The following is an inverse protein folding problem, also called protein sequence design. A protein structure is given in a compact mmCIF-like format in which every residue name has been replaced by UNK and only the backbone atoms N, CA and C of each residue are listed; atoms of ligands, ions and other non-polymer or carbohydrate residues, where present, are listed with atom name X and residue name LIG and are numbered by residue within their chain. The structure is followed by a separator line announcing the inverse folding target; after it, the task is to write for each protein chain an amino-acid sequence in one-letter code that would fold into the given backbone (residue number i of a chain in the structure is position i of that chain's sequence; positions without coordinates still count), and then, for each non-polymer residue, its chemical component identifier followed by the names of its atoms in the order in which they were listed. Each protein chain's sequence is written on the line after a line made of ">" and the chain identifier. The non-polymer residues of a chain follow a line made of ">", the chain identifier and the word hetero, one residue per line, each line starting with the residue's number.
data_IF_610948430229
#
_entry.id   IF_610948430229
#
_cell.length_a   1.000
_cell.length_b   1.000
_cell.length_c   1.000
_cell.angle_alpha   90.00
_cell.angle_beta   90.00
_cell.angle_gamma   90.00
#
_symmetry.space_group_name_H-M   'P 1'
#
loop_
_entity.id
_entity.type
_entity.pdbx_description
1 polymer ?
#
# COMPACT_ATOMS: atom_id res chain seq x y z
N UNK A 1 10.63 -3.28 -20.58
CA UNK A 1 10.96 -1.39 -20.78
C UNK A 1 11.66 -1.00 -19.32
N UNK A 2 12.37 -0.48 -19.20
CA UNK A 2 13.33 0.30 -17.93
C UNK A 2 12.99 1.65 -17.92
N UNK A 3 12.78 2.22 -16.56
CA UNK A 3 12.20 3.45 -16.66
C UNK A 3 13.47 5.14 -17.53
N UNK A 4 14.78 4.42 -17.78
CA UNK A 4 15.59 4.80 -18.84
C UNK A 4 14.76 4.84 -20.11
N UNK A 5 14.09 4.17 -20.81
CA UNK A 5 13.39 4.18 -21.94
C UNK A 5 12.03 4.99 -22.10
N UNK A 6 11.02 5.19 -20.85
CA UNK A 6 10.80 5.88 -20.50
C UNK A 6 10.93 7.48 -20.59
N UNK A 7 12.15 7.84 -20.02
CA UNK A 7 12.74 9.04 -19.87
C UNK A 7 13.29 9.94 -21.54
N UNK A 8 13.84 9.10 -22.43
CA UNK A 8 13.81 9.37 -22.98
C UNK A 8 13.13 9.08 -24.84
N UNK A 9 11.77 8.22 -24.24
CA UNK A 9 11.35 8.18 -25.78
C UNK A 9 9.68 8.63 -25.50
N UNK A 10 9.46 10.13 -25.61
CA UNK A 10 8.17 10.71 -25.86
C UNK A 10 7.05 9.81 -26.29
N UNK A 11 7.11 8.93 -27.58
CA UNK A 11 5.96 8.61 -28.12
C UNK A 11 5.75 7.05 -27.24
N UNK A 12 6.75 6.67 -26.58
CA UNK A 12 6.66 5.78 -25.62
C UNK A 12 5.94 6.36 -24.42
N UNK A 13 6.31 7.20 -23.96
CA UNK A 13 5.49 8.21 -22.81
C UNK A 13 3.96 8.12 -23.19
N UNK A 14 3.41 9.01 -24.47
CA UNK A 14 2.11 9.36 -24.45
C UNK A 14 1.77 7.77 -24.95
N UNK A 15 2.00 6.57 -25.21
CA UNK A 15 1.38 5.57 -25.77
C UNK A 15 1.00 4.55 -24.40
N UNK A 16 2.43 4.28 -23.34
CA UNK A 16 1.87 3.93 -22.11
C UNK A 16 1.17 4.97 -21.14
N UNK A 17 1.16 6.24 -21.08
CA UNK A 17 0.69 7.54 -20.57
C UNK A 17 -0.59 8.52 -21.24
N UNK A 18 -1.71 7.54 -22.12
CA UNK A 18 -2.68 8.40 -22.96
C UNK A 18 -3.22 9.75 -22.02
N UNK A 19 -3.12 9.79 -20.77
CA UNK A 19 -3.40 10.41 -20.37
C UNK A 19 -2.92 12.33 -20.36
N UNK A 20 -1.65 11.79 -20.53
CA UNK A 20 -0.31 12.96 -20.90
C UNK A 20 -0.96 13.69 -22.59
N UNK A 21 -1.40 13.21 -23.41
CA UNK A 21 -1.92 13.85 -24.72
C UNK A 21 -2.75 14.92 -24.85
N UNK A 22 -4.03 14.59 -23.39
CA UNK A 22 -4.87 15.53 -23.42
C UNK A 22 -4.48 16.51 -22.44
N UNK A 23 -3.83 16.41 -21.01
CA UNK A 23 -3.92 17.06 -20.27
C UNK A 23 -2.48 16.71 -19.39
N UNK A 24 -1.80 18.08 -18.47
CA UNK A 24 -0.80 18.09 -17.44
C UNK A 24 -1.43 17.31 -16.47
N UNK A 25 -1.12 16.17 -16.43
CA UNK A 25 -1.38 15.13 -15.05
C UNK A 25 -0.88 15.01 -13.80
N UNK A 26 -0.82 16.21 -12.54
CA UNK A 26 -0.17 16.65 -11.78
C UNK A 26 -0.70 16.18 -10.23
N UNK A 27 -1.95 15.04 -10.01
CA UNK A 27 -2.74 14.31 -9.21
C UNK A 27 -2.04 13.18 -9.03
N UNK A 28 -1.03 13.08 -9.02
CA UNK A 28 -0.40 11.90 -8.66
C UNK A 28 -0.37 11.45 -7.31
N UNK A 29 -0.30 11.89 -6.31
CA UNK A 29 -0.49 11.80 -4.51
C UNK A 29 -1.90 11.32 -4.52
N UNK A 30 -2.79 11.68 -5.62
CA UNK A 30 -4.28 11.39 -5.20
C UNK A 30 -4.20 9.64 -6.27
N UNK A 31 -4.36 9.26 -7.63
CA UNK A 31 -4.57 7.71 -7.52
C UNK A 31 -3.63 8.25 -9.00
N UNK A 32 -2.32 7.43 -9.39
CA UNK A 32 -1.52 7.39 -10.36
C UNK A 32 -2.49 7.24 -11.81
N UNK A 33 -1.86 8.09 -13.10
CA UNK A 33 -2.53 7.35 -14.25
C UNK A 33 -2.01 5.95 -14.50
N UNK A 34 -3.08 5.28 -14.77
CA UNK A 34 -3.27 4.16 -15.35
C UNK A 34 -2.04 3.86 -16.70
N UNK A 35 -0.69 2.72 -16.62
CA UNK A 35 -0.55 2.89 -17.60
C UNK A 35 -1.33 1.78 -18.76
N UNK A 36 -1.01 2.24 -20.07
CA UNK A 36 -1.59 1.18 -21.06
C UNK A 36 -1.49 -0.12 -20.76
N UNK A 37 -0.66 -0.16 -20.78
CA UNK A 37 -0.12 -2.33 -20.66
C UNK A 37 -0.97 -2.58 -19.52
N UNK A 38 -0.94 -1.79 -18.40
CA UNK A 38 -2.03 -2.62 -17.11
C UNK A 38 -3.21 -2.60 -17.67
N UNK A 39 -3.67 -1.42 -18.24
CA UNK A 39 -5.18 -1.40 -18.45
C UNK A 39 -5.45 -2.94 -19.66
N UNK A 40 -4.40 -3.09 -20.47
CA UNK A 40 -4.59 -3.90 -21.57
C UNK A 40 -4.74 -5.24 -20.73
N UNK A 41 -3.34 -5.69 -19.57
CA UNK A 41 -3.57 -7.00 -18.74
C UNK A 41 -5.01 -7.10 -18.39
N UNK A 42 -5.75 -5.71 -17.82
CA UNK A 42 -7.17 -6.24 -17.16
C UNK A 42 -7.51 -6.57 -18.06
N UNK A 43 -7.59 -6.46 -19.41
CA UNK A 43 -8.93 -6.22 -20.26
C UNK A 43 -8.73 -7.75 -20.78
N UNK A 44 -7.65 -8.12 -21.20
CA UNK A 44 -7.13 -9.80 -21.42
C UNK A 44 -7.44 -10.61 -20.15
N UNK A 45 -7.56 -10.45 -19.06
CA UNK A 45 -8.11 -11.05 -18.13
C UNK A 45 -9.38 -11.26 -17.71
N UNK A 46 -10.44 -9.81 -18.40
CA UNK A 46 -11.89 -10.18 -18.38
C UNK A 46 -12.14 -10.50 -19.42
N UNK A 47 -11.79 -10.26 -20.62
CA UNK A 47 -12.20 -11.18 -22.19
C UNK A 47 -11.72 -12.94 -21.80
N UNK A 48 -10.76 -13.27 -20.70
CA UNK A 48 -10.55 -14.69 -20.75
C UNK A 48 -11.82 -15.04 -19.63
N UNK A 49 -11.93 -14.35 -18.43
CA UNK A 49 -12.83 -14.78 -17.11
C UNK A 49 -14.30 -14.64 -17.91
N UNK A 50 -14.83 -13.43 -19.05
CA UNK A 50 -16.51 -13.69 -19.45
C UNK A 50 -16.17 -15.00 -20.24
N UNK A 51 -15.23 -15.25 -21.07
CA UNK A 51 -15.58 -16.57 -22.44
C UNK A 51 -15.19 -18.45 -21.79
N UNK A 52 -14.49 -17.97 -20.19
CA UNK A 52 -14.29 -19.37 -19.69
C UNK A 52 -15.23 -19.70 -18.01
N UNK A 53 -13.93 -20.42 -17.24
CA UNK A 53 -14.00 -20.69 -15.87
C UNK A 53 -13.44 -19.87 -15.16
N UNK A 54 -14.02 -18.95 -14.38
CA UNK A 54 -13.20 -17.69 -13.34
C UNK A 54 -12.61 -18.53 -12.30
N UNK A 55 -12.43 -19.90 -12.18
CA UNK A 55 -11.71 -20.78 -11.31
C UNK A 55 -10.46 -21.73 -11.84
N UNK A 56 -10.48 -21.80 -13.03
CA UNK A 56 -9.41 -21.99 -13.69
C UNK A 56 -7.93 -21.86 -13.30
N UNK A 57 -7.17 -22.65 -13.66
CA UNK A 57 -5.81 -22.53 -13.03
C UNK A 57 -5.08 -21.08 -13.90
N UNK A 58 -5.46 -20.50 -14.43
CA UNK A 58 -5.08 -19.08 -14.73
C UNK A 58 -5.12 -17.95 -13.52
N UNK A 59 -6.08 -18.18 -12.71
CA UNK A 59 -6.31 -17.39 -11.43
C UNK A 59 -5.04 -17.65 -10.61
N UNK A 60 -4.69 -19.27 -10.09
CA UNK A 60 -3.83 -19.59 -9.56
C UNK A 60 -2.43 -19.24 -9.58
N UNK A 61 -1.90 -19.57 -10.89
CA UNK A 61 -1.16 -19.64 -11.47
C UNK A 61 -0.34 -17.45 -11.61
N UNK A 62 -1.11 -16.88 -11.92
CA UNK A 62 -1.11 -15.25 -11.70
C UNK A 62 -1.60 -14.94 -10.72
N UNK A 63 -1.90 -15.33 -9.25
CA UNK A 63 -1.76 -15.16 -8.22
C UNK A 63 -0.36 -15.75 -7.76
N UNK A 64 0.39 -16.00 -7.97
CA UNK A 64 1.69 -17.06 -7.51
C UNK A 64 2.78 -16.43 -8.36
N UNK A 65 2.36 -15.86 -9.04
CA UNK A 65 3.50 -14.69 -10.20
C UNK A 65 3.03 -13.63 -9.69
N UNK A 66 1.87 -12.90 -9.68
CA UNK A 66 1.73 -11.77 -8.55
C UNK A 66 2.45 -11.65 -7.51
N UNK A 67 2.39 -12.57 -6.45
CA UNK A 67 3.39 -12.43 -4.86
C UNK A 67 4.82 -12.49 -5.67
N UNK A 68 5.12 -13.08 -6.31
CA UNK A 68 6.58 -13.35 -6.68
C UNK A 68 7.17 -11.89 -7.41
N UNK A 69 6.34 -11.39 -8.16
CA UNK A 69 6.45 -10.18 -8.56
C UNK A 69 7.14 -8.56 -7.29
N UNK A 70 5.81 -9.02 -6.26
CA UNK A 70 5.79 -8.12 -5.68
C UNK A 70 7.14 -8.29 -4.34
N UNK A 71 7.33 -9.96 -3.99
CA UNK A 71 8.04 -9.83 -3.40
C UNK A 71 9.47 -9.48 -3.59
N UNK A 72 9.78 -9.46 -5.01
CA UNK A 72 10.87 -8.98 -5.33
C UNK A 72 10.98 -7.45 -5.70
N UNK A 73 9.99 -7.10 -5.58
CA UNK A 73 9.86 -5.22 -5.52
C UNK A 73 10.22 -4.82 -4.44
N UNK A 74 10.10 -5.44 -3.26
CA UNK A 74 9.91 -4.72 -2.14
C UNK A 74 11.40 -5.66 -0.95
N UNK A 75 11.53 -6.64 -1.62
CA UNK A 75 12.60 -7.24 -0.78
C UNK A 75 12.23 -8.25 -0.03
N UNK A 76 11.22 -9.11 0.03
CA UNK A 76 10.93 -10.25 1.03
C UNK A 76 10.68 -11.04 0.26
N UNK A 77 10.44 -12.85 1.06
CA UNK A 77 9.83 -13.56 0.29
C UNK A 77 8.34 -13.93 -0.37
N UNK A 78 7.86 -14.63 -1.04
CA UNK A 78 6.50 -15.03 -1.62
C UNK A 78 5.74 -15.11 -0.38
N UNK A 79 6.21 -15.99 0.84
CA UNK A 79 5.24 -16.55 1.46
C UNK A 79 4.94 -15.18 2.31
N UNK A 80 5.59 -13.89 2.54
CA UNK A 80 5.39 -12.77 3.56
C UNK A 80 4.27 -11.55 2.92
N UNK A 81 3.94 -12.48 1.77
CA UNK A 81 2.87 -11.60 0.58
C UNK A 81 1.92 -11.72 0.55
N UNK A 82 0.62 -11.13 1.53
CA UNK A 82 -0.48 -11.23 1.07
C UNK A 82 -1.11 -10.48 -0.01
N UNK A 83 -1.82 -10.51 -0.66
CA UNK A 83 -2.65 -9.90 -2.06
C UNK A 83 -4.27 -9.30 -1.09
N UNK A 84 -4.08 -8.04 -0.70
CA UNK A 84 -5.16 -7.72 -0.02
C UNK A 84 -5.77 -6.66 -1.02
N UNK A 85 -6.78 -5.68 -0.53
CA UNK A 85 -7.70 -4.50 -0.60
C UNK A 85 -6.60 -3.35 -0.89
N UNK A 86 -7.15 -1.89 -1.01
CA UNK A 86 -6.21 -0.92 -0.97
C UNK A 86 -5.93 -0.90 0.62
N UNK A 87 -4.64 0.00 1.19
CA UNK A 87 -3.80 0.47 2.27
C UNK A 87 -4.50 0.41 3.51
N UNK A 88 -6.05 0.84 3.56
CA UNK A 88 -6.66 0.96 4.61
C UNK A 88 -6.98 -0.17 5.23
N UNK A 89 -7.61 -0.87 4.07
CA UNK A 89 -7.90 -2.53 4.37
C UNK A 89 -6.98 -3.34 5.04
N UNK A 90 -5.33 -3.45 4.57
CA UNK A 90 -4.30 -4.03 5.01
C UNK A 90 -3.70 -3.39 6.26
N UNK A 91 -4.21 -2.27 6.65
CA UNK A 91 -3.49 -1.53 8.08
C UNK A 91 -5.29 -1.67 8.88
N UNK A 92 -6.46 -1.94 8.62
CA UNK A 92 -7.19 -2.84 9.38
C UNK A 92 -6.98 -4.15 9.80
N UNK A 93 -6.70 -4.39 8.74
CA UNK A 93 -6.07 -6.08 9.17
C UNK A 93 -5.44 -6.37 10.39
N UNK A 94 -4.03 -5.67 9.81
CA UNK A 94 -3.22 -6.02 11.02
C UNK A 94 -3.32 -5.24 12.54
N UNK A 95 -4.26 -3.75 12.20
CA UNK A 95 -4.57 -3.48 13.51
C UNK A 95 -5.33 -4.63 14.43
N UNK A 96 -6.22 -5.07 13.99
CA UNK A 96 -7.26 -6.06 14.13
C UNK A 96 -6.94 -7.27 14.43
N UNK A 97 -6.00 -7.67 13.82
CA UNK A 97 -5.07 -9.41 13.86
C UNK A 97 -4.17 -9.64 14.90
N UNK A 98 -3.62 -8.75 15.23
CA UNK A 98 -2.74 -8.80 16.41
C UNK A 98 -3.63 -8.69 18.06
N UNK A 99 -3.19 -9.80 18.86
CA UNK A 99 -3.56 -10.81 20.37
C UNK A 99 -3.14 -8.78 21.12
N UNK A 100 -3.79 -7.68 21.07
CA UNK A 100 -3.49 -6.85 22.13
C UNK A 100 -3.65 -7.07 23.08
N UNK A 101 -3.36 -7.03 24.28
CA UNK A 101 -3.62 -6.58 25.66
C UNK A 101 -3.68 -5.39 26.45
N UNK A 102 -5.12 -5.06 27.34
CA UNK A 102 -5.17 -3.88 27.87
C UNK A 102 -3.90 -3.21 28.57
N UNK A 103 -3.35 -2.13 28.62
CA UNK A 103 -1.95 -1.81 28.65
C UNK A 103 -0.88 -1.34 27.85
N UNK A 104 -1.23 -2.33 26.68
CA UNK A 104 -0.06 -2.25 25.61
C UNK A 104 -0.04 -1.14 24.96
N UNK A 105 1.08 -0.73 24.67
CA UNK A 105 1.14 1.12 23.93
C UNK A 105 1.67 0.57 22.81
N UNK A 106 0.95 1.79 21.70
CA UNK A 106 1.25 1.90 20.54
C UNK A 106 1.39 3.30 20.38
N UNK A 107 2.72 3.26 19.23
CA UNK A 107 3.45 4.85 18.78
C UNK A 107 2.75 4.94 17.60
N UNK A 108 1.91 6.28 17.03
CA UNK A 108 1.49 6.12 15.79
C UNK A 108 1.89 7.70 15.33
N UNK A 109 1.74 8.31 14.42
CA UNK A 109 1.75 9.82 14.21
C UNK A 109 0.70 10.22 13.36
N UNK A 110 0.45 11.53 14.63
CA UNK A 110 -1.39 11.59 14.32
C UNK A 110 -1.37 12.64 12.95
N UNK A 111 -0.68 13.17 12.52
CA UNK A 111 -0.61 14.14 11.42
C UNK A 111 -0.47 12.83 9.78
N UNK A 112 -0.40 11.80 10.21
CA UNK A 112 -0.44 10.83 9.05
C UNK A 112 -1.47 10.54 8.24
N UNK A 113 -1.79 9.86 6.80
CA UNK A 113 -2.99 9.66 6.42
C UNK A 113 -3.90 8.89 6.94
N UNK A 114 -4.76 9.35 6.96
CA UNK A 114 -6.11 8.91 8.28
C UNK A 114 -6.21 7.53 8.20
N UNK A 115 -5.91 6.61 7.25
CA UNK A 115 -5.84 5.32 6.93
C UNK A 115 -4.98 4.70 7.89
N UNK A 116 -3.52 4.80 8.43
CA UNK A 116 -2.58 4.87 9.25
C UNK A 116 -2.87 5.53 10.43
N UNK A 117 -4.19 5.96 10.77
CA UNK A 117 -4.40 6.76 12.13
C UNK A 117 -5.48 6.02 12.90
N UNK A 118 -6.79 5.99 12.03
CA UNK A 118 -8.26 5.51 12.90
C UNK A 118 -8.04 4.04 13.36
N UNK A 119 -6.93 3.04 12.34
CA UNK A 119 -7.71 1.84 12.40
C UNK A 119 -6.62 1.87 14.36
N UNK A 120 -5.98 2.20 14.49
CA UNK A 120 -4.87 2.03 15.65
C UNK A 120 -5.61 3.14 17.11
N UNK A 121 -6.44 4.36 16.77
CA UNK A 121 -7.25 4.66 17.55
C UNK A 121 -8.24 4.28 18.03
N UNK A 122 -9.15 3.12 17.25
CA UNK A 122 -9.94 1.94 17.64
C UNK A 122 -9.40 1.22 18.89
N UNK A 123 -7.83 0.74 18.80
CA UNK A 123 -7.46 0.10 20.01
C UNK A 123 -7.73 0.51 21.16
N UNK A 124 -8.03 2.04 21.12
CA UNK A 124 -8.17 2.53 22.80
C UNK A 124 -9.24 1.78 23.61
N UNK A 125 -10.38 1.21 22.70
CA UNK A 125 -11.63 0.60 22.87
C UNK A 125 -11.06 -0.77 23.67
N UNK A 126 -10.56 -1.51 23.39
CA UNK A 126 -9.42 -2.79 23.93
C UNK A 126 -8.61 -2.49 25.05
N UNK A 127 -8.32 -1.10 25.32
CA UNK A 127 -7.55 -0.91 26.09
C UNK A 127 -5.79 -0.86 25.84
N UNK A 128 -5.74 -0.91 24.83
CA UNK A 128 -4.65 0.01 23.88
C UNK A 128 -4.31 1.48 24.23
N UNK A 129 -2.85 2.09 24.71
CA UNK A 129 -2.65 2.91 25.13
C UNK A 129 -2.08 3.39 23.75
N UNK A 130 -2.92 4.78 23.03
CA UNK A 130 -2.26 5.32 21.65
C UNK A 130 -1.52 6.34 22.02
N UNK A 131 -0.35 6.60 21.66
CA UNK A 131 1.01 7.28 22.22
C UNK A 131 0.94 8.00 20.58
N UNK A 132 0.54 9.54 20.60
CA UNK A 132 0.96 10.09 19.25
C UNK A 132 2.51 10.88 19.53
N UNK A 133 3.02 10.64 18.21
CA UNK A 133 4.47 11.59 17.86
C UNK A 133 4.10 12.95 18.42
N UNK A 134 4.80 13.79 19.13
CA UNK A 134 5.10 15.09 18.54
C UNK A 134 5.85 15.69 17.77
N UNK A 135 5.77 15.89 16.64
CA UNK A 135 6.60 16.26 15.43
C UNK A 135 6.60 17.92 16.39
N UNK A 136 7.31 18.56 15.87
CA UNK A 136 7.63 20.21 16.14
C UNK A 136 6.85 20.62 14.73
N UNK A 137 6.64 20.09 13.53
CA UNK A 137 6.08 20.63 12.64
C UNK A 137 5.07 19.21 11.67
N UNK A 138 4.50 19.36 10.96
CA UNK A 138 3.63 18.38 10.21
C UNK A 138 4.91 17.66 9.03
N UNK A 139 5.14 16.71 9.16
CA UNK A 139 5.81 15.62 8.83
C UNK A 139 6.99 15.50 9.22
N UNK A 140 7.60 16.30 10.50
CA UNK A 140 9.07 16.71 10.67
C UNK A 140 9.42 15.09 12.00
N UNK A 141 8.95 14.29 11.47
CA UNK A 141 9.23 13.30 12.54
C UNK A 141 10.43 12.33 12.51
N UNK A 142 11.51 13.09 13.88
CA UNK A 142 12.68 12.57 14.71
C UNK A 142 12.47 11.37 15.34
N UNK A 143 13.72 10.75 15.25
CA UNK A 143 14.40 9.35 16.33
C UNK A 143 13.60 9.64 17.46
N UNK A 144 14.17 10.89 17.68
CA UNK A 144 13.95 11.36 19.28
C UNK A 144 12.39 11.68 19.47
N UNK A 145 12.02 12.18 18.57
CA UNK A 145 10.62 12.98 18.98
C UNK A 145 9.48 11.19 19.34
N UNK A 146 10.18 10.09 18.00
CA UNK A 146 8.92 8.36 18.29
C UNK A 146 9.75 8.12 19.70
N UNK A 147 11.13 7.84 20.24
CA UNK A 147 11.79 7.61 21.37
C UNK A 147 11.28 8.00 22.46
N UNK A 148 11.24 9.27 22.81
CA UNK A 148 10.21 10.14 23.86
C UNK A 148 8.76 9.53 24.24
N UNK A 149 7.90 8.78 22.92
CA UNK A 149 6.70 8.27 23.33
C UNK A 149 6.87 6.90 23.32
N UNK A 150 8.22 6.61 23.38
CA UNK A 150 8.77 4.86 23.57
C UNK A 150 8.88 4.52 25.11
N UNK A 151 7.91 3.33 25.60
CA UNK A 151 8.44 2.99 26.82
C UNK A 151 8.31 1.36 26.92
N UNK A 152 8.92 0.81 28.18
CA UNK A 152 9.21 -0.71 28.06
C UNK A 152 7.48 -1.51 27.65
N UNK A 153 6.25 -0.58 27.48
CA UNK A 153 5.17 -1.22 27.44
C UNK A 153 5.18 -1.32 25.74
N UNK A 154 5.60 -0.48 25.01
CA UNK A 154 5.33 -0.12 23.59
C UNK A 154 6.14 -1.36 22.72
N UNK A 155 4.52 -1.50 22.35
CA UNK A 155 4.60 -3.37 21.42
C UNK A 155 4.76 -2.80 19.73
N UNK A 156 4.22 -1.55 19.70
CA UNK A 156 4.04 -1.87 18.37
C UNK A 156 4.67 0.17 18.05
#
# INVERSE_FOLDING_TARGET
>A
MRLEDLDRDEDLRRREFPVAANKIFLAHAGVCALPHRVAQAMRDYLDLAERGDQEHNYYHSRIRETRELAAKLVGCEIGEVALVGPTSVGLSLVANGLDWKPGDELVAYFDDYPSNVYPWMRLKEQGVEVRFVRAKRPGEVTLRAVEEEMSARTRL
#
